data_IF_429974966698
#
_entry.id   IF_429974966698
#
_cell.length_a   1.000
_cell.length_b   1.000
_cell.length_c   1.000
_cell.angle_alpha   90.00
_cell.angle_beta   90.00
_cell.angle_gamma   90.00
#
_symmetry.space_group_name_H-M   'P 1'
#
loop_
_entity.id
_entity.type
_entity.pdbx_description
1 polymer ?
#
# COMPACT_ATOMS: atom_id res chain seq x y z
N UNK A 1 -2.19 20.03 16.08
CA UNK A 1 -0.77 19.62 14.98
C UNK A 1 -2.02 19.41 13.62
N UNK A 2 -1.59 20.24 12.69
CA UNK A 2 -1.50 20.38 11.20
C UNK A 2 -0.92 19.32 10.35
N UNK A 3 -0.87 18.02 9.66
CA UNK A 3 -0.83 17.61 8.24
C UNK A 3 -1.16 16.51 8.33
N UNK A 4 -1.85 15.86 7.47
CA UNK A 4 -1.10 15.61 5.08
C UNK A 4 -2.52 16.35 4.62
N UNK A 5 -1.83 17.14 3.33
CA UNK A 5 -2.91 17.87 2.41
C UNK A 5 -3.52 19.18 2.95
N UNK A 6 -3.51 19.58 4.78
CA UNK A 6 -4.39 20.27 5.06
C UNK A 6 -5.74 19.92 5.56
N UNK A 7 -6.06 18.69 5.02
CA UNK A 7 -7.24 18.38 4.61
C UNK A 7 -7.84 17.97 6.58
N UNK A 8 -7.01 17.87 7.04
CA UNK A 8 -7.42 16.43 8.10
C UNK A 8 -6.70 17.37 9.70
N UNK A 9 -7.48 17.39 10.63
CA UNK A 9 -6.92 17.80 12.16
C UNK A 9 -6.73 16.55 12.63
N UNK A 10 -5.94 16.43 13.84
CA UNK A 10 -5.90 15.40 14.90
C UNK A 10 -5.72 16.37 15.97
N UNK A 11 -6.57 15.73 17.71
CA UNK A 11 -6.22 16.17 18.56
C UNK A 11 -6.20 15.27 19.78
N UNK A 12 -5.54 14.93 20.46
CA UNK A 12 -5.43 14.39 21.75
C UNK A 12 -6.74 14.85 23.03
N UNK A 13 -6.89 13.86 23.66
CA UNK A 13 -7.44 14.24 24.86
C UNK A 13 -6.47 14.61 26.08
N UNK A 14 -6.66 15.43 26.85
CA UNK A 14 -5.77 16.22 28.23
C UNK A 14 -6.46 15.38 29.00
N UNK A 15 -7.68 14.54 29.60
CA UNK A 15 -8.56 13.92 30.32
C UNK A 15 -7.71 12.40 30.92
N UNK A 16 -7.89 13.00 32.04
CA UNK A 16 -7.14 12.27 33.01
C UNK A 16 -8.04 10.32 32.48
N UNK A 17 -6.85 9.96 32.74
CA UNK A 17 -7.12 8.25 32.21
C UNK A 17 -7.96 7.76 30.81
N UNK A 18 -7.61 8.83 29.87
CA UNK A 18 -8.45 8.74 28.64
C UNK A 18 -7.06 8.65 27.61
N UNK A 19 -6.92 7.75 26.48
CA UNK A 19 -6.19 8.22 25.83
C UNK A 19 -7.12 8.15 24.19
N UNK A 20 -7.62 9.10 23.98
CA UNK A 20 -9.02 9.19 22.83
C UNK A 20 -7.98 10.14 21.48
N UNK A 21 -7.98 10.05 20.72
CA UNK A 21 -7.38 10.50 19.49
C UNK A 21 -9.02 11.03 18.78
N UNK A 22 -8.58 12.59 18.06
CA UNK A 22 -10.29 12.76 17.59
C UNK A 22 -9.49 13.09 16.14
N UNK A 23 -10.43 12.80 15.35
CA UNK A 23 -9.47 13.34 13.98
C UNK A 23 -10.93 13.93 13.44
N UNK A 24 -10.45 15.46 12.55
CA UNK A 24 -11.80 16.55 12.07
C UNK A 24 -11.17 16.58 10.46
N UNK A 25 -12.26 16.92 9.71
CA UNK A 25 -12.33 17.33 8.52
C UNK A 25 -12.33 18.94 8.69
N UNK A 26 -11.30 19.41 8.34
CA UNK A 26 -11.04 21.13 7.93
C UNK A 26 -11.94 21.76 7.22
N UNK A 27 -12.38 21.25 5.85
CA UNK A 27 -12.92 21.82 5.10
C UNK A 27 -14.71 21.71 5.58
N UNK A 28 -14.81 20.34 6.11
CA UNK A 28 -16.41 20.04 6.08
C UNK A 28 -16.53 20.83 8.11
N UNK A 29 -15.45 20.84 8.79
CA UNK A 29 -15.26 21.47 10.32
C UNK A 29 -16.22 19.91 11.13
N UNK A 30 -16.41 19.04 10.72
CA UNK A 30 -16.82 17.82 11.36
C UNK A 30 -16.02 17.03 11.70
N UNK A 31 -16.26 16.15 12.75
CA UNK A 31 -15.59 15.13 13.82
C UNK A 31 -15.83 13.78 12.98
N UNK A 32 -14.70 13.49 12.29
CA UNK A 32 -14.76 12.34 11.13
C UNK A 32 -14.59 10.95 12.14
N UNK A 33 -13.89 10.95 12.98
CA UNK A 33 -13.76 9.32 13.86
C UNK A 33 -12.90 10.25 14.88
N UNK A 34 -13.35 9.12 16.60
CA UNK A 34 -12.66 8.88 17.43
C UNK A 34 -11.50 7.90 17.12
N UNK A 35 -10.28 7.64 17.26
CA UNK A 35 -9.56 6.65 18.11
C UNK A 35 -9.72 6.58 19.71
N UNK A 36 -9.68 5.31 19.92
CA UNK A 36 -9.68 5.05 21.39
C UNK A 36 -7.96 4.02 21.57
N UNK A 37 -7.09 4.69 22.28
CA UNK A 37 -6.06 3.87 22.78
C UNK A 37 -6.24 3.27 23.98
N UNK A 38 -5.20 3.02 24.54
CA UNK A 38 -4.99 2.41 26.29
C UNK A 38 -5.78 3.15 27.18
N UNK A 39 -6.03 2.92 28.55
CA UNK A 39 -6.56 3.39 29.71
C UNK A 39 -5.44 4.71 30.15
N UNK A 40 -4.42 5.11 29.45
CA UNK A 40 -3.25 5.71 29.83
C UNK A 40 -3.16 7.10 29.39
N UNK A 41 -2.60 7.96 29.99
CA UNK A 41 -3.08 9.77 29.46
C UNK A 41 -2.61 9.39 28.48
N UNK A 42 -2.66 9.76 27.42
CA UNK A 42 -2.07 10.60 25.59
C UNK A 42 -0.99 12.16 25.97
N UNK A 43 0.35 12.13 26.07
CA UNK A 43 1.03 12.82 25.98
C UNK A 43 1.28 13.07 24.38
N UNK A 44 1.93 12.94 23.94
CA UNK A 44 1.42 13.44 22.24
C UNK A 44 1.64 12.37 21.35
N UNK A 45 1.52 13.21 20.38
CA UNK A 45 0.70 12.74 18.96
C UNK A 45 1.88 12.76 17.97
N UNK A 46 2.45 11.63 16.39
CA UNK A 46 2.77 12.06 15.01
C UNK A 46 1.68 11.86 14.33
N UNK A 47 1.61 11.84 13.31
CA UNK A 47 1.40 11.60 12.01
C UNK A 47 2.25 10.91 10.60
N UNK A 48 2.13 9.65 10.71
CA UNK A 48 3.18 9.42 9.04
C UNK A 48 2.77 10.63 7.73
N UNK A 49 3.27 11.31 7.29
CA UNK A 49 2.90 12.45 6.42
C UNK A 49 2.35 11.64 4.90
N UNK A 50 2.14 10.24 4.53
CA UNK A 50 1.94 9.57 3.22
C UNK A 50 0.86 8.50 3.64
N UNK A 51 1.05 7.58 5.34
CA UNK A 51 0.51 6.51 5.31
C UNK A 51 -0.59 6.67 6.56
N UNK A 52 -2.30 5.98 6.52
CA UNK A 52 -2.60 6.24 7.58
C UNK A 52 -2.28 5.45 9.08
N UNK A 53 -1.21 6.23 9.41
CA UNK A 53 -0.37 5.52 10.48
C UNK A 53 -0.06 7.00 11.38
N UNK A 54 -0.73 6.57 13.01
CA UNK A 54 -0.71 7.62 13.80
C UNK A 54 -0.32 7.38 14.69
N UNK A 55 1.30 7.34 15.29
CA UNK A 55 1.37 7.17 16.81
C UNK A 55 1.45 7.86 17.89
N UNK A 56 0.86 7.45 19.42
CA UNK A 56 0.84 8.05 19.94
C UNK A 56 2.33 7.91 21.35
N UNK A 57 2.47 8.70 22.28
CA UNK A 57 3.20 8.37 23.31
C UNK A 57 2.14 8.52 24.81
N UNK A 58 1.84 7.75 25.82
CA UNK A 58 1.89 7.48 26.78
C UNK A 58 2.65 8.20 27.94
N UNK A 59 2.14 8.13 29.12
CA UNK A 59 2.82 9.36 30.43
C UNK A 59 3.68 8.28 30.86
N UNK A 60 3.81 7.07 30.68
CA UNK A 60 4.72 5.52 31.27
C UNK A 60 5.91 5.74 29.74
N UNK A 61 5.41 6.85 29.04
CA UNK A 61 6.31 5.86 27.47
C UNK A 61 6.36 5.00 26.82
N UNK A 62 5.05 4.50 27.05
CA UNK A 62 5.17 3.80 25.76
C UNK A 62 4.27 4.12 24.49
N UNK A 63 4.78 3.45 23.64
CA UNK A 63 4.71 4.15 21.81
C UNK A 63 3.13 3.37 21.36
N UNK A 64 2.72 3.56 21.16
CA UNK A 64 1.11 2.59 20.37
C UNK A 64 1.10 3.50 19.37
N UNK A 65 1.44 2.41 18.15
CA UNK A 65 0.83 2.63 16.91
C UNK A 65 -0.57 2.74 16.46
N UNK A 66 -1.09 3.49 15.92
CA UNK A 66 -2.45 3.21 15.21
C UNK A 66 -2.60 2.80 13.48
N UNK A 67 -2.82 2.05 13.30
CA UNK A 67 -3.18 1.82 11.45
C UNK A 67 -4.76 1.34 11.66
N UNK A 68 -4.38 1.12 10.06
CA UNK A 68 -5.65 0.35 9.45
C UNK A 68 -5.63 -0.71 9.57
N UNK A 69 -6.38 -2.12 9.81
CA UNK A 69 -6.12 -3.44 9.79
C UNK A 69 -5.88 -3.74 7.89
N UNK A 70 -4.61 -5.00 7.99
CA UNK A 70 -4.60 -5.03 6.88
C UNK A 70 -6.10 -6.45 6.22
N UNK A 71 -6.80 -6.10 5.34
CA UNK A 71 -8.03 -7.01 4.82
C UNK A 71 -6.89 -7.95 4.03
N UNK A 72 -6.91 -9.44 4.84
CA UNK A 72 -6.38 -10.01 4.03
C UNK A 72 -7.44 -10.50 2.66
N UNK A 73 -6.84 -10.45 1.45
CA UNK A 73 -7.85 -10.30 0.37
C UNK A 73 -6.90 -11.67 -0.09
N UNK A 74 -7.94 -13.19 0.18
CA UNK A 74 -8.01 -14.45 -0.49
C UNK A 74 -6.57 -14.09 -2.42
N UNK A 75 -7.11 -13.70 -2.92
CA UNK A 75 -6.98 -12.90 -4.20
C UNK A 75 -5.80 -12.88 -4.15
N UNK A 76 -4.70 -12.24 -3.58
CA UNK A 76 -3.47 -12.09 -2.94
C UNK A 76 -2.50 -13.47 -2.78
N UNK A 77 -3.40 -14.25 -2.40
CA UNK A 77 -2.55 -15.83 -2.68
C UNK A 77 -2.78 -16.39 -3.70
N UNK A 78 -3.50 -16.03 -4.59
CA UNK A 78 -3.87 -16.81 -5.73
C UNK A 78 -5.02 -15.95 -6.67
N UNK A 79 -4.51 -15.32 -7.83
CA UNK A 79 -5.13 -13.99 -8.59
C UNK A 79 -6.52 -14.72 -9.71
N UNK A 80 -6.41 -16.29 -9.50
CA UNK A 80 -7.80 -16.68 -9.78
C UNK A 80 -8.90 -16.94 -8.70
N UNK A 81 -8.57 -17.08 -7.27
CA UNK A 81 -9.60 -16.64 -6.73
C UNK A 81 -10.25 -15.54 -6.63
N UNK A 82 -11.34 -15.13 -6.42
CA UNK A 82 -12.61 -13.86 -6.37
C UNK A 82 -13.48 -14.28 -4.46
N UNK A 83 -13.36 -13.08 -4.14
CA UNK A 83 -13.81 -13.51 -2.38
C UNK A 83 -15.51 -13.37 -2.84
N UNK A 84 -16.09 -13.83 -2.51
CA UNK A 84 -17.38 -14.05 -2.23
C UNK A 84 -18.25 -13.52 -1.30
N UNK A 85 -19.13 -13.17 -1.13
CA UNK A 85 -19.43 -12.43 0.02
C UNK A 85 -21.01 -13.28 1.01
N UNK A 86 -21.55 -13.53 -0.47
CA UNK A 86 -22.92 -14.06 -0.86
C UNK A 86 -22.82 -15.29 -1.22
N UNK A 87 -23.34 -16.50 -1.20
CA UNK A 87 -23.43 -17.51 -2.12
C UNK A 87 -24.16 -17.47 -3.62
N UNK A 88 -23.04 -17.90 -4.38
CA UNK A 88 -23.60 -17.55 -5.90
C UNK A 88 -24.39 -18.86 -6.08
N UNK A 89 -24.96 -19.27 -7.16
CA UNK A 89 -25.45 -20.38 -8.25
C UNK A 89 -24.82 -20.30 -9.08
N UNK A 90 -23.92 -21.66 -9.19
CA UNK A 90 -22.99 -21.70 -10.34
C UNK A 90 -23.52 -22.34 -11.70
N UNK A 91 -23.49 -21.28 -12.70
CA UNK A 91 -23.50 -21.40 -14.21
C UNK A 91 -22.51 -22.25 -14.99
N UNK A 92 -22.69 -23.38 -15.33
CA UNK A 92 -21.55 -25.09 -15.76
C UNK A 92 -21.75 -24.13 -17.03
N UNK A 93 -20.44 -24.11 -18.31
CA UNK A 93 -20.56 -23.94 -19.54
C UNK A 93 -20.27 -25.04 -19.92
N UNK A 94 -21.13 -25.37 -20.66
CA UNK A 94 -21.60 -26.23 -21.59
C UNK A 94 -20.31 -27.56 -21.60
N UNK A 95 -19.54 -26.94 -22.06
CA UNK A 95 -17.52 -27.65 -22.62
C UNK A 95 -17.06 -27.56 -21.50
N UNK A 96 -17.34 -27.42 -20.49
CA UNK A 96 -16.66 -27.63 -18.66
C UNK A 96 -16.23 -28.85 -18.78
N UNK A 97 -16.98 -30.02 -19.23
CA UNK A 97 -16.59 -31.09 -19.12
C UNK A 97 -15.89 -32.36 -20.47
N UNK A 98 -16.05 -31.37 -21.32
CA UNK A 98 -15.58 -31.90 -22.83
C UNK A 98 -14.35 -32.22 -22.63
N UNK A 99 -13.72 -33.13 -23.42
CA UNK A 99 -12.71 -33.93 -23.23
C UNK A 99 -12.12 -33.52 -24.27
N UNK A 100 -11.65 -32.38 -24.78
CA UNK A 100 -10.41 -31.81 -25.62
C UNK A 100 -9.59 -32.13 -26.01
N UNK A 101 -9.46 -32.63 -27.54
CA UNK A 101 -7.98 -33.33 -27.86
C UNK A 101 -6.55 -32.52 -27.76
N UNK A 102 -5.81 -32.77 -27.24
CA UNK A 102 -4.84 -32.06 -27.06
C UNK A 102 -4.01 -31.27 -28.46
N UNK A 103 -4.08 -31.58 -29.10
CA UNK A 103 -3.93 -31.43 -30.71
C UNK A 103 -4.89 -29.60 -30.93
N UNK A 104 -6.19 -29.84 -30.56
CA UNK A 104 -7.06 -28.63 -30.90
C UNK A 104 -6.76 -27.41 -29.51
N UNK A 105 -6.45 -27.81 -28.73
CA UNK A 105 -5.85 -26.70 -27.61
C UNK A 105 -5.55 -25.87 -28.15
N UNK A 106 -3.94 -26.66 -28.36
CA UNK A 106 -2.91 -26.13 -28.44
C UNK A 106 -2.54 -24.75 -29.50
N UNK A 107 -3.39 -25.23 -30.76
CA UNK A 107 -4.10 -24.73 -31.63
C UNK A 107 -4.71 -22.91 -31.42
N UNK A 108 -5.69 -23.10 -30.80
CA UNK A 108 -6.58 -22.06 -30.23
C UNK A 108 -5.45 -20.93 -29.16
N UNK A 109 -5.15 -21.56 -28.25
CA UNK A 109 -3.98 -20.76 -27.41
C UNK A 109 -3.64 -19.97 -28.11
N UNK A 110 -2.36 -21.10 -28.73
CA UNK A 110 -1.36 -20.28 -30.04
C UNK A 110 -1.85 -19.23 -30.56
N UNK A 111 -3.21 -18.98 -30.60
CA UNK A 111 -3.92 -17.95 -31.89
C UNK A 111 -3.68 -16.77 -30.75
N UNK A 112 -4.33 -17.20 -30.00
CA UNK A 112 -4.26 -15.68 -28.94
C UNK A 112 -3.29 -15.06 -28.46
N UNK A 113 -2.28 -15.66 -28.09
CA UNK A 113 -1.02 -15.38 -27.62
C UNK A 113 0.42 -14.84 -28.73
N UNK A 114 -0.07 -15.08 -29.70
CA UNK A 114 0.43 -14.01 -30.73
C UNK A 114 0.06 -12.79 -30.83
N UNK A 115 -0.92 -12.54 -30.04
CA UNK A 115 -1.08 -10.50 -30.62
C UNK A 115 -0.91 -9.76 -29.23
N UNK A 116 -1.00 -10.57 -28.45
CA UNK A 116 -0.98 -9.19 -26.85
C UNK A 116 0.75 -9.55 -26.49
N UNK A 117 1.69 -10.57 -27.30
CA UNK A 117 3.02 -10.17 -26.32
C UNK A 117 4.39 -9.29 -27.00
N UNK A 118 3.88 -8.54 -28.06
CA UNK A 118 4.97 -7.48 -28.51
C UNK A 118 4.69 -5.84 -27.33
N UNK A 119 4.24 -5.77 -26.30
CA UNK A 119 4.09 -5.04 -25.37
C UNK A 119 5.47 -4.53 -25.36
N UNK A 120 6.59 -3.51 -25.68
CA UNK A 120 7.80 -2.86 -24.58
C UNK A 120 7.99 -3.00 -23.10
N UNK A 121 8.47 -3.33 -22.71
CA UNK A 121 8.32 -3.46 -21.02
C UNK A 121 10.01 -2.61 -20.40
N UNK A 122 9.74 -1.58 -19.98
CA UNK A 122 10.38 -0.47 -19.76
C UNK A 122 10.87 -1.38 -17.95
N UNK A 123 11.87 -1.61 -17.87
CA UNK A 123 12.99 -2.37 -16.55
C UNK A 123 13.40 -1.00 -15.54
N UNK A 124 13.80 -0.03 -16.26
CA UNK A 124 15.00 0.81 -15.89
C UNK A 124 14.26 1.45 -15.70
N UNK A 125 13.30 2.61 -16.05
CA UNK A 125 12.43 4.02 -15.89
C UNK A 125 11.80 3.90 -14.07
N UNK A 126 12.05 4.73 -13.32
CA UNK A 126 11.42 4.79 -12.13
C UNK A 126 10.43 5.79 -11.85
N UNK A 127 9.10 5.26 -11.75
CA UNK A 127 8.02 5.39 -11.52
C UNK A 127 7.94 7.21 -10.38
N UNK A 128 7.59 7.79 -10.73
CA UNK A 128 7.84 9.12 -10.05
C UNK A 128 6.34 8.96 -9.07
N UNK A 129 6.62 8.21 -8.12
CA UNK A 129 5.38 7.97 -6.78
C UNK A 129 4.26 9.60 -7.01
N UNK A 130 3.08 9.32 -7.06
CA UNK A 130 2.02 10.22 -7.20
C UNK A 130 1.71 10.76 -5.76
N UNK A 131 2.32 10.17 -4.82
CA UNK A 131 2.01 10.09 -3.34
C UNK A 131 3.08 10.89 -2.61
N UNK A 132 4.15 11.36 -3.28
CA UNK A 132 5.04 11.67 -2.42
C UNK A 132 5.99 13.44 -2.61
N UNK A 133 4.99 14.46 -2.28
CA UNK A 133 4.70 15.95 -1.90
C UNK A 133 6.24 15.59 -0.93
N UNK A 134 7.22 14.52 -0.88
CA UNK A 134 8.10 15.42 0.19
C UNK A 134 9.05 16.31 -1.11
N UNK A 135 9.11 17.70 -0.29
CA UNK A 135 10.22 18.82 -1.24
C UNK A 135 11.65 18.11 -1.32
N UNK A 136 12.11 17.25 -0.87
CA UNK A 136 13.52 17.20 0.04
C UNK A 136 13.91 16.13 -0.73
N UNK A 137 13.86 15.06 -1.90
CA UNK A 137 15.02 14.54 -2.51
C UNK A 137 15.10 15.11 -3.87
N UNK A 138 15.97 15.92 -3.92
CA UNK A 138 16.71 16.19 -5.03
C UNK A 138 17.86 14.89 -5.59
N UNK A 139 17.93 14.57 -6.70
CA UNK A 139 18.35 13.20 -7.14
C UNK A 139 19.62 13.52 -7.03
N UNK A 140 20.50 12.37 -5.89
CA UNK A 140 22.15 11.74 -6.46
C UNK A 140 21.38 9.87 -6.04
N UNK A 141 21.08 9.54 -7.35
CA UNK A 141 21.33 8.05 -7.44
C UNK A 141 23.02 7.82 -7.35
N UNK A 142 23.53 7.85 -6.29
CA UNK A 142 24.99 7.23 -5.99
C UNK A 142 24.60 5.89 -7.07
N UNK A 143 25.14 5.58 -8.15
CA UNK A 143 25.84 4.74 -8.58
C UNK A 143 27.05 3.75 -8.57
N UNK A 144 27.00 3.03 -7.54
CA UNK A 144 28.35 2.66 -6.13
C UNK A 144 28.86 1.29 -7.26
N UNK A 145 28.51 1.19 -8.44
CA UNK A 145 29.12 0.40 -9.11
C UNK A 145 30.07 0.43 -10.58
N UNK A 146 30.82 1.61 -10.78
CA UNK A 146 31.69 1.94 -11.60
C UNK A 146 32.88 2.28 -10.70
N UNK A 147 33.88 1.15 -10.17
CA UNK A 147 35.21 1.06 -9.95
C UNK A 147 36.12 0.89 -10.71
N UNK A 148 35.84 1.44 -11.72
CA UNK A 148 36.94 0.86 -12.87
C UNK A 148 38.24 0.77 -12.54
N UNK A 149 38.65 -0.44 -11.47
CA UNK A 149 40.55 -0.88 -11.68
C UNK A 149 41.07 -0.73 -12.80
N UNK A 150 41.83 0.41 -12.60
CA UNK A 150 42.76 0.21 -13.96
C UNK A 150 43.80 -0.52 -13.46
N UNK A 151 44.04 -0.99 -14.30
CA UNK A 151 45.07 -1.92 -14.29
C UNK A 151 46.39 -1.42 -14.89
N UNK A 152 47.23 -0.79 -14.30
CA UNK A 152 48.28 -0.41 -14.67
C UNK A 152 49.16 -1.16 -15.38
N UNK A 153 49.31 -1.99 -16.15
CA UNK A 153 50.10 -2.57 -16.58
C UNK A 153 51.40 -1.61 -17.14
N UNK A 154 52.43 -1.59 -16.53
CA UNK A 154 53.92 -0.80 -16.16
C UNK A 154 54.76 -2.15 -16.70
N UNK A 155 55.38 -1.94 -17.77
CA UNK A 155 56.97 -1.98 -17.92
C UNK A 155 57.54 -3.42 -17.22
#
# INVERSE_FOLDING_TARGET
>A
MIRQGGEYVFGGSAKLATHQIFIWDIRTTRLVQTLQGPYENLVDLAQHPIQPIIVSVDEQGAMHTLTTRHKEDWVNWNPAFTEIHDNIVYEEIEDEFDIVNEEVQSVQYNKNQNFENDEEIDVVTIDRTTRSDSSDYEDEFINLYDSEVDYNSGA
#
